data_IF_674022849159
#
_entry.id   IF_674022849159
#
_cell.length_a   1.000
_cell.length_b   1.000
_cell.length_c   1.000
_cell.angle_alpha   90.00
_cell.angle_beta   90.00
_cell.angle_gamma   90.00
#
_symmetry.space_group_name_H-M   'P 1'
#
loop_
_entity.id
_entity.type
_entity.pdbx_description
1 polymer ?
#
# COMPACT_ATOMS: atom_id res chain seq x y z
N UNK A 1 44.57 7.40 79.06
CA UNK A 1 45.73 8.18 79.51
C UNK A 1 45.63 9.50 78.49
N UNK A 2 45.05 10.91 79.14
CA UNK A 2 44.95 12.42 79.00
C UNK A 2 44.53 12.72 77.64
N UNK A 3 43.10 13.32 78.02
CA UNK A 3 42.83 14.68 78.31
C UNK A 3 42.70 15.78 77.10
N UNK A 4 41.71 16.60 76.93
CA UNK A 4 41.26 17.22 76.73
C UNK A 4 41.89 18.21 76.07
N UNK A 5 40.93 19.02 75.08
CA UNK A 5 40.92 20.75 75.33
C UNK A 5 39.51 20.76 74.19
N UNK A 6 38.22 21.81 74.73
CA UNK A 6 37.73 22.74 74.35
C UNK A 6 38.24 23.82 73.92
N UNK A 7 37.60 24.35 72.36
CA UNK A 7 37.72 25.70 72.38
C UNK A 7 36.77 25.94 71.11
N UNK A 8 35.76 26.94 72.19
CA UNK A 8 34.36 27.25 72.14
C UNK A 8 34.83 28.68 71.04
N UNK A 9 34.47 28.65 69.50
CA UNK A 9 34.27 29.70 68.90
C UNK A 9 33.12 30.22 68.36
N UNK A 10 32.63 31.33 68.84
CA UNK A 10 31.58 32.62 68.94
C UNK A 10 31.25 32.61 67.17
N UNK A 11 30.16 32.43 66.49
CA UNK A 11 29.72 32.47 65.40
C UNK A 11 28.42 33.68 65.42
N UNK A 12 29.57 35.02 64.93
CA UNK A 12 28.40 36.10 63.96
C UNK A 12 27.81 35.88 63.08
N UNK A 13 26.45 35.98 63.38
CA UNK A 13 25.74 35.92 62.02
C UNK A 13 25.78 37.28 61.34
N UNK A 14 26.37 37.09 60.22
CA UNK A 14 26.18 37.95 59.08
C UNK A 14 24.46 37.87 58.68
N UNK A 15 23.50 38.91 58.15
CA UNK A 15 22.33 38.37 57.69
C UNK A 15 22.67 39.25 56.47
N UNK A 16 22.97 38.60 55.03
CA UNK A 16 23.21 38.68 53.49
C UNK A 16 21.57 38.30 53.19
N UNK A 17 20.96 39.84 52.64
CA UNK A 17 19.77 39.94 52.29
C UNK A 17 20.05 39.37 50.73
N UNK A 18 19.97 38.44 50.02
CA UNK A 18 19.76 38.29 48.91
C UNK A 18 18.46 38.09 48.21
N UNK A 19 18.48 39.80 47.27
CA UNK A 19 17.50 40.06 46.48
C UNK A 19 17.34 39.12 45.46
N UNK A 20 16.62 38.48 45.14
CA UNK A 20 16.17 37.25 44.15
C UNK A 20 15.40 38.36 43.41
N UNK A 21 15.96 38.68 42.13
CA UNK A 21 15.15 39.10 41.00
C UNK A 21 14.63 38.22 40.37
N UNK A 22 13.22 38.28 40.57
CA UNK A 22 12.77 37.19 39.38
C UNK A 22 12.79 37.59 37.87
N UNK A 23 13.91 36.60 37.23
CA UNK A 23 14.09 36.74 36.13
C UNK A 23 12.52 35.54 35.56
N UNK A 24 11.54 36.29 34.75
CA UNK A 24 10.74 35.63 34.39
C UNK A 24 10.70 35.00 32.81
N UNK A 25 10.87 33.83 32.99
CA UNK A 25 11.15 32.92 32.06
C UNK A 25 10.27 32.53 31.47
N UNK A 26 9.93 32.71 30.22
CA UNK A 26 8.90 32.42 28.67
C UNK A 26 8.57 31.02 29.18
N UNK A 27 7.20 30.83 29.78
CA UNK A 27 6.79 29.57 30.29
C UNK A 27 6.48 29.14 28.47
N UNK A 28 7.48 28.21 28.43
CA UNK A 28 7.33 27.07 27.24
C UNK A 28 6.20 26.53 27.18
N UNK A 29 5.21 26.54 26.52
CA UNK A 29 4.15 26.03 26.23
C UNK A 29 4.45 24.68 24.85
N UNK A 30 5.22 23.19 26.04
CA UNK A 30 4.84 22.62 25.03
C UNK A 30 3.23 21.89 24.52
N UNK A 31 3.73 21.65 23.06
CA UNK A 31 2.31 21.50 22.28
C UNK A 31 1.81 20.47 23.26
N UNK A 32 0.36 20.16 23.89
CA UNK A 32 -0.23 19.37 24.46
C UNK A 32 -0.05 17.48 23.61
N UNK A 33 0.80 17.06 23.77
CA UNK A 33 0.66 15.44 23.56
C UNK A 33 -1.00 15.01 23.45
N UNK A 34 -0.87 15.54 22.27
CA UNK A 34 -2.65 14.50 22.08
C UNK A 34 -2.66 13.24 22.47
N UNK A 35 -2.83 12.67 23.47
CA UNK A 35 -3.05 11.27 23.81
C UNK A 35 -4.08 10.63 22.58
N UNK A 36 -3.65 10.18 21.41
CA UNK A 36 -4.35 9.47 20.76
C UNK A 36 -5.04 8.33 21.51
N UNK A 37 -6.45 8.71 22.46
CA UNK A 37 -7.10 7.55 22.63
C UNK A 37 -7.45 6.84 21.83
N UNK A 38 -7.48 5.57 21.24
CA UNK A 38 -7.98 4.82 20.82
C UNK A 38 -9.34 4.40 20.96
N UNK A 39 -10.56 4.84 20.61
CA UNK A 39 -11.40 3.86 21.19
C UNK A 39 -11.43 2.70 20.34
N UNK A 40 -11.70 1.89 21.75
CA UNK A 40 -11.77 0.43 22.17
C UNK A 40 -13.19 -0.08 21.22
N UNK A 41 -13.90 0.96 20.57
CA UNK A 41 -15.17 -0.06 19.95
C UNK A 41 -14.59 -0.78 18.49
N UNK A 42 -15.22 -1.93 19.25
CA UNK A 42 -15.33 -2.77 17.89
C UNK A 42 -16.84 -2.31 16.80
N UNK A 43 -15.65 -2.43 15.78
CA UNK A 43 -16.59 -2.06 14.52
C UNK A 43 -17.48 -2.73 14.46
N UNK A 44 -19.02 -1.94 13.98
CA UNK A 44 -19.86 -3.45 13.91
C UNK A 44 -19.90 -3.69 12.42
N UNK A 45 -19.98 -4.68 11.99
CA UNK A 45 -20.37 -5.68 10.36
C UNK A 45 -21.60 -5.11 10.19
N UNK A 46 -21.82 -4.24 8.65
CA UNK A 46 -23.32 -4.22 7.94
C UNK A 46 -23.49 -6.22 7.95
N UNK A 47 -25.12 -5.76 7.66
CA UNK A 47 -25.80 -6.86 7.20
C UNK A 47 -25.47 -7.74 5.81
N UNK A 48 -25.33 -6.74 4.86
CA UNK A 48 -24.80 -6.91 4.08
C UNK A 48 -23.52 -6.24 3.11
N UNK A 49 -23.01 -6.43 2.19
CA UNK A 49 -22.54 -5.87 1.26
C UNK A 49 -22.32 -5.89 -0.36
N UNK A 50 -21.98 -4.93 -1.09
CA UNK A 50 -21.96 -4.91 -2.18
C UNK A 50 -20.39 -5.42 -2.97
N UNK A 51 -20.30 -6.55 -3.50
CA UNK A 51 -18.93 -7.19 -3.50
C UNK A 51 -19.12 -7.84 -4.98
N UNK A 52 -18.16 -7.20 -5.77
CA UNK A 52 -17.68 -7.70 -7.19
C UNK A 52 -19.19 -7.51 -8.18
N UNK A 53 -20.09 -6.42 -8.08
CA UNK A 53 -21.40 -5.99 -8.63
C UNK A 53 -22.50 -6.64 -8.07
N UNK A 54 -22.36 -7.72 -7.20
CA UNK A 54 -23.58 -8.56 -6.17
C UNK A 54 -23.78 -7.73 -4.79
N UNK A 55 -25.01 -8.40 -4.49
CA UNK A 55 -24.52 -7.94 -3.48
C UNK A 55 -24.93 -9.18 -2.19
N UNK A 56 -23.90 -9.34 -1.19
CA UNK A 56 -23.48 -10.80 -0.53
C UNK A 56 -24.18 -10.26 0.92
N UNK A 57 -24.92 -11.60 1.38
CA UNK A 57 -25.42 -11.69 2.74
C UNK A 57 -24.04 -12.34 3.19
N UNK A 58 -23.82 -10.98 4.78
CA UNK A 58 -23.13 -11.20 5.88
C UNK A 58 -23.49 -11.78 7.27
N UNK A 59 -24.78 -12.67 6.84
CA UNK A 59 -25.86 -12.72 7.96
C UNK A 59 -25.35 -14.68 8.82
N UNK A 60 -24.52 -15.28 7.13
CA UNK A 60 -23.97 -16.21 7.83
C UNK A 60 -22.82 -16.70 8.76
N UNK A 61 -22.93 -17.32 9.52
CA UNK A 61 -22.17 -17.04 10.70
C UNK A 61 -21.05 -17.57 10.12
N UNK A 62 -20.50 -18.50 9.49
CA UNK A 62 -18.85 -18.14 8.91
C UNK A 62 -18.15 -17.22 8.44
N UNK A 63 -18.97 -16.59 7.26
CA UNK A 63 -18.69 -15.36 6.38
C UNK A 63 -18.08 -14.45 7.36
N UNK A 64 -19.69 -14.75 8.45
CA UNK A 64 -19.29 -13.27 9.32
C UNK A 64 -18.29 -12.78 10.28
N UNK A 65 -18.09 -14.46 10.81
CA UNK A 65 -16.68 -14.49 11.93
C UNK A 65 -15.58 -14.23 11.02
N UNK A 66 -15.52 -14.85 9.78
CA UNK A 66 -13.99 -14.70 9.10
C UNK A 66 -14.24 -13.31 8.33
N UNK A 67 -15.00 -12.92 8.19
CA UNK A 67 -14.95 -10.68 7.85
C UNK A 67 -14.57 -10.05 9.39
N UNK A 68 -15.34 -9.96 10.22
CA UNK A 68 -14.95 -9.53 11.21
C UNK A 68 -13.72 -9.65 11.67
N UNK A 69 -13.02 -11.19 12.14
CA UNK A 69 -11.41 -11.06 12.29
C UNK A 69 -10.76 -10.14 11.13
N UNK A 70 -10.60 -10.50 9.89
CA UNK A 70 -9.78 -9.39 9.04
C UNK A 70 -10.34 -8.15 9.23
N UNK A 71 -11.29 -7.78 9.65
CA UNK A 71 -11.24 -6.61 9.93
C UNK A 71 -10.80 -5.57 11.48
N UNK A 72 -10.91 -6.50 12.38
CA UNK A 72 -10.17 -6.62 13.54
C UNK A 72 -8.49 -6.35 13.03
N UNK A 73 -7.93 -7.67 12.54
CA UNK A 73 -6.45 -7.88 12.28
C UNK A 73 -6.43 -5.95 11.80
N UNK A 74 -7.00 -5.42 10.30
CA UNK A 74 -6.18 -4.85 9.71
C UNK A 74 -6.34 -3.01 10.47
N UNK A 75 -7.67 -3.25 11.45
CA UNK A 75 -8.00 -2.14 12.46
C UNK A 75 -6.70 -1.95 13.45
N UNK A 76 -6.26 -3.24 13.99
CA UNK A 76 -5.52 -2.96 14.83
C UNK A 76 -3.35 -3.02 14.11
N UNK A 77 -3.90 -3.40 12.76
CA UNK A 77 -2.31 -2.61 11.95
C UNK A 77 -2.72 -1.24 10.99
N UNK A 78 -2.80 -0.92 12.21
CA UNK A 78 -3.27 0.30 11.85
C UNK A 78 -2.06 0.93 10.81
N UNK A 79 -0.96 0.95 10.85
CA UNK A 79 0.27 2.02 10.02
C UNK A 79 0.16 0.98 8.64
N UNK A 80 -0.02 -0.23 8.20
CA UNK A 80 -0.21 -0.44 6.92
C UNK A 80 -1.72 0.01 6.38
N UNK A 81 -2.53 -0.02 7.11
CA UNK A 81 -4.18 0.10 6.57
C UNK A 81 -4.01 1.55 6.27
N UNK A 82 -3.43 2.21 7.29
CA UNK A 82 -3.19 3.82 6.94
C UNK A 82 -2.42 4.49 5.71
N UNK A 83 -1.12 3.38 5.03
CA UNK A 83 -0.40 4.32 3.92
C UNK A 83 -1.48 3.30 2.74
N UNK A 84 -2.16 2.50 2.79
CA UNK A 84 -3.05 1.61 1.57
C UNK A 84 -4.04 3.18 1.37
N UNK A 85 -4.73 3.69 2.19
CA UNK A 85 -5.71 4.62 2.39
C UNK A 85 -4.51 5.68 2.15
N UNK A 86 -3.89 6.12 1.96
CA UNK A 86 -2.99 7.47 1.67
C UNK A 86 -2.45 7.20 0.27
N UNK A 87 -1.89 5.73 -0.50
CA UNK A 87 -1.43 5.55 -1.04
C UNK A 87 -3.06 5.08 -2.27
N UNK A 88 -4.10 5.06 -2.00
CA UNK A 88 -5.05 4.72 -2.71
C UNK A 88 -5.56 6.35 -3.46
N UNK A 89 -5.11 7.35 -2.94
CA UNK A 89 -5.30 8.56 -3.93
C UNK A 89 -4.48 8.54 -5.03
N UNK A 90 -3.20 8.55 -5.13
CA UNK A 90 -2.34 8.23 -6.07
C UNK A 90 -2.81 7.26 -6.81
N UNK A 91 -2.80 5.96 -6.94
CA UNK A 91 -3.27 4.75 -7.80
C UNK A 91 -4.33 4.63 -8.05
N UNK A 92 -5.23 4.67 -7.45
CA UNK A 92 -7.06 3.87 -7.41
C UNK A 92 -7.50 4.35 -8.91
N UNK A 93 -7.21 5.99 -9.06
CA UNK A 93 -7.68 6.57 -10.53
C UNK A 93 -7.29 5.98 -11.59
N UNK A 94 -6.11 5.32 -11.62
CA UNK A 94 -5.38 4.73 -12.57
C UNK A 94 -6.08 3.08 -12.90
N UNK A 95 -6.03 2.96 -11.49
CA UNK A 95 -6.43 0.96 -11.50
C UNK A 95 -7.96 1.10 -11.75
N UNK A 96 -8.91 1.80 -11.52
CA UNK A 96 -10.74 2.25 -11.14
C UNK A 96 -10.45 2.29 -13.10
N UNK A 97 -9.92 2.98 -13.93
CA UNK A 97 -10.27 3.35 -15.26
C UNK A 97 -9.82 2.29 -15.78
N UNK A 98 -8.50 1.16 -15.53
CA UNK A 98 -8.07 -0.09 -16.66
C UNK A 98 -8.89 -0.84 -16.24
N UNK A 99 -9.42 -0.95 -14.95
CA UNK A 99 -10.49 -1.59 -14.15
C UNK A 99 -11.66 -1.85 -15.48
N UNK A 100 -12.59 -0.73 -15.50
CA UNK A 100 -13.59 -0.27 -16.35
C UNK A 100 -13.63 -0.46 -17.43
N UNK A 101 -12.31 -0.24 -18.66
CA UNK A 101 -12.07 -0.17 -19.38
C UNK A 101 -11.68 -1.88 -20.00
N UNK A 102 -11.28 -2.64 -19.17
CA UNK A 102 -11.12 -3.96 -19.36
C UNK A 102 -12.47 -4.72 -18.95
N UNK A 103 -13.68 -4.34 -18.75
CA UNK A 103 -14.74 -4.78 -17.99
C UNK A 103 -14.03 -5.69 -16.81
N UNK A 104 -13.95 -5.65 -15.71
CA UNK A 104 -13.79 -5.89 -14.61
C UNK A 104 -14.25 -5.84 -13.43
N UNK A 105 -14.52 -6.09 -12.36
CA UNK A 105 -15.37 -5.12 -11.53
C UNK A 105 -14.27 -4.64 -10.88
N UNK A 106 -14.68 -2.93 -10.03
CA UNK A 106 -13.80 -2.02 -10.06
C UNK A 106 -13.35 -2.82 -8.46
N UNK A 107 -13.97 -3.40 -7.77
CA UNK A 107 -13.51 -3.95 -6.89
C UNK A 107 -11.89 -4.81 -6.42
N UNK A 108 -11.52 -5.27 -7.66
CA UNK A 108 -10.53 -5.77 -7.75
C UNK A 108 -9.11 -5.16 -7.55
N UNK A 109 -9.25 -3.71 -6.91
CA UNK A 109 -8.59 -2.73 -6.68
C UNK A 109 -8.02 -2.80 -5.51
N UNK A 110 -8.76 -3.58 -4.58
CA UNK A 110 -8.54 -4.16 -3.14
C UNK A 110 -7.91 -5.14 -3.08
N UNK A 111 -8.20 -6.32 -4.16
CA UNK A 111 -6.70 -7.36 -4.35
C UNK A 111 -5.65 -6.65 -4.74
N UNK A 112 -5.25 -5.64 -5.62
CA UNK A 112 -3.88 -4.80 -5.62
C UNK A 112 -3.25 -4.35 -4.25
N UNK A 113 -4.66 -3.91 -3.25
CA UNK A 113 -3.74 -3.73 -2.04
C UNK A 113 -3.48 -4.73 -1.13
N UNK A 114 -4.23 -5.64 -1.16
CA UNK A 114 -3.90 -7.30 -0.31
C UNK A 114 -2.00 -7.52 -1.16
N UNK A 115 -2.17 -7.12 -2.26
CA UNK A 115 -0.70 -8.08 -2.74
C UNK A 115 0.39 -7.23 -2.09
N UNK A 116 0.48 -6.11 -2.71
CA UNK A 116 1.35 -4.94 -2.33
C UNK A 116 1.38 -3.80 -1.30
N UNK A 117 -0.03 -3.50 -1.18
CA UNK A 117 -0.31 -2.46 -0.06
C UNK A 117 0.12 -1.16 -1.43
N UNK A 118 -0.40 -1.59 -2.41
CA UNK A 118 0.12 -0.27 -3.17
C UNK A 118 1.31 0.26 -3.36
N UNK A 119 2.30 -0.61 -3.44
CA UNK A 119 3.71 -0.37 -3.93
C UNK A 119 4.56 -1.41 -4.75
N UNK A 120 5.60 -0.91 -5.27
CA UNK A 120 6.88 -1.86 -6.22
C UNK A 120 7.16 -2.64 -4.66
N UNK A 121 7.11 -3.66 -4.54
CA UNK A 121 7.45 -4.65 -3.75
C UNK A 121 8.06 -6.09 -4.86
N UNK A 122 9.10 -6.58 -3.92
CA UNK A 122 9.70 -7.85 -4.14
C UNK A 122 9.26 -9.29 -3.17
N UNK A 123 8.26 -10.00 -3.53
CA UNK A 123 8.26 -11.26 -2.36
C UNK A 123 9.42 -12.03 -2.10
N UNK A 124 9.77 -12.38 -1.17
CA UNK A 124 10.83 -13.87 -0.62
C UNK A 124 10.69 -14.50 -2.36
N UNK A 125 9.61 -15.16 -2.88
CA UNK A 125 9.05 -16.25 -3.84
C UNK A 125 9.20 -15.46 -5.38
N UNK A 126 9.98 -14.07 -5.53
CA UNK A 126 9.98 -13.66 -6.48
C UNK A 126 9.08 -13.28 -6.94
N UNK A 127 7.58 -13.10 -6.82
CA UNK A 127 6.54 -11.97 -6.97
C UNK A 127 6.92 -10.83 -7.27
N UNK A 128 6.31 -10.00 -8.05
CA UNK A 128 6.86 -8.31 -7.98
C UNK A 128 5.79 -7.18 -9.10
N UNK A 129 6.00 -6.11 -8.01
CA UNK A 129 5.29 -4.76 -8.69
C UNK A 129 3.66 -4.86 -7.96
N UNK A 130 2.75 -3.99 -8.23
CA UNK A 130 1.96 -3.85 -7.55
C UNK A 130 0.54 -5.07 -7.54
N UNK A 131 0.66 -6.33 -8.47
CA UNK A 131 -0.03 -6.91 -8.83
C UNK A 131 0.65 -8.48 -8.66
N UNK A 132 2.05 -8.06 -7.73
CA UNK A 132 2.72 -9.96 -7.62
C UNK A 132 2.75 -11.09 -8.23
N UNK A 133 2.82 -10.61 -9.80
CA UNK A 133 2.73 -11.52 -10.99
C UNK A 133 4.02 -12.28 -10.54
N UNK A 134 4.19 -13.44 -10.44
CA UNK A 134 5.68 -13.95 -10.53
C UNK A 134 5.97 -14.47 -12.38
N UNK A 135 8.02 -14.29 -12.13
CA UNK A 135 8.06 -13.87 -13.33
C UNK A 135 8.02 -14.90 -14.16
N UNK A 136 7.66 -16.26 -14.03
CA UNK A 136 7.63 -17.24 -14.97
C UNK A 136 5.76 -16.40 -15.80
N UNK A 137 4.83 -16.41 -15.08
CA UNK A 137 3.56 -16.15 -15.00
C UNK A 137 3.31 -14.42 -16.19
N UNK A 138 4.03 -13.89 -15.27
CA UNK A 138 4.60 -12.21 -16.05
C UNK A 138 4.26 -12.62 -17.65
N UNK A 139 4.76 -12.78 -18.10
CA UNK A 139 5.22 -13.10 -20.00
C UNK A 139 4.07 -13.49 -20.53
N UNK A 140 3.10 -14.60 -20.01
CA UNK A 140 1.79 -15.40 -20.48
C UNK A 140 0.46 -14.09 -20.59
N UNK A 141 1.07 -12.92 -20.17
CA UNK A 141 -0.04 -12.10 -19.85
C UNK A 141 0.77 -11.28 -20.74
N UNK A 142 1.77 -11.11 -21.36
CA UNK A 142 2.43 -9.81 -22.38
C UNK A 142 3.21 -8.71 -21.33
N UNK A 143 3.69 -9.41 -20.02
CA UNK A 143 5.04 -8.28 -19.51
C UNK A 143 6.40 -8.73 -19.77
N UNK A 144 6.94 -7.92 -20.01
CA UNK A 144 8.49 -8.50 -20.04
C UNK A 144 9.11 -8.64 -19.04
N UNK A 145 9.71 -9.23 -18.19
CA UNK A 145 11.06 -9.06 -17.43
C UNK A 145 11.98 -9.84 -18.14
N UNK A 146 12.81 -8.98 -18.04
CA UNK A 146 14.58 -8.90 -18.24
C UNK A 146 15.56 -8.26 -17.43
N UNK A 147 16.72 -8.63 -16.96
CA UNK A 147 18.04 -7.75 -16.27
C UNK A 147 17.63 -6.27 -16.51
N UNK A 148 17.16 -5.71 -17.79
CA UNK A 148 17.22 -4.49 -17.65
C UNK A 148 15.91 -3.89 -17.55
N UNK A 149 14.69 -4.18 -17.89
CA UNK A 149 13.44 -3.88 -17.34
C UNK A 149 12.17 -5.42 -17.35
N UNK A 150 11.58 -4.43 -16.08
CA UNK A 150 10.58 -5.27 -15.34
C UNK A 150 8.95 -4.87 -15.14
N UNK A 151 8.16 -4.93 -16.43
CA UNK A 151 6.89 -4.27 -16.43
C UNK A 151 5.66 -4.81 -15.48
N UNK A 152 6.34 -5.85 -14.75
CA UNK A 152 5.75 -6.69 -13.55
C UNK A 152 5.27 -5.00 -12.90
N UNK A 153 6.69 -4.31 -12.89
CA UNK A 153 6.34 -2.91 -12.03
C UNK A 153 6.01 -1.46 -12.15
N UNK A 154 5.40 -1.91 -13.81
CA UNK A 154 4.98 -0.98 -14.39
C UNK A 154 3.22 -0.73 -14.19
N UNK A 155 2.55 0.07 -13.82
CA UNK A 155 1.50 -0.01 -12.93
C UNK A 155 0.25 -0.39 -14.14
N UNK A 156 0.00 0.45 -15.11
CA UNK A 156 -0.35 0.47 -16.43
C UNK A 156 -0.96 -0.69 -16.78
N UNK A 157 0.36 -1.32 -17.10
CA UNK A 157 0.89 -2.44 -18.34
C UNK A 157 0.47 -3.72 -17.18
N UNK A 158 0.80 -3.89 -15.74
CA UNK A 158 0.67 -4.99 -15.21
C UNK A 158 -0.47 -5.41 -14.54
N UNK A 159 -1.77 -4.12 -14.25
CA UNK A 159 -2.56 -3.51 -14.11
C UNK A 159 -3.41 -4.70 -15.55
N UNK A 160 -3.19 -3.96 -16.59
CA UNK A 160 -3.68 -4.21 -17.98
C UNK A 160 -3.52 -6.17 -17.93
N UNK A 161 -2.34 -6.81 -17.66
CA UNK A 161 -2.16 -8.24 -17.21
C UNK A 161 -2.83 -8.80 -16.19
N UNK A 162 -3.17 -8.12 -15.58
CA UNK A 162 -4.28 -8.26 -13.92
C UNK A 162 -5.26 -8.77 -14.52
N UNK A 163 -5.78 -7.88 -15.48
CA UNK A 163 -7.29 -8.03 -16.13
C UNK A 163 -7.05 -9.32 -16.66
N UNK A 164 -6.77 -9.77 -17.39
CA UNK A 164 -6.61 -10.35 -18.04
C UNK A 164 -6.56 -11.63 -17.34
N UNK A 165 -5.82 -11.98 -16.70
CA UNK A 165 -5.60 -13.26 -15.63
C UNK A 165 -6.64 -13.52 -15.01
N UNK A 166 -7.73 -12.10 -14.43
CA UNK A 166 -8.67 -12.32 -13.65
C UNK A 166 -9.41 -12.72 -14.40
N UNK A 167 -10.14 -12.16 -15.94
CA UNK A 167 -11.31 -12.90 -16.76
C UNK A 167 -10.48 -14.18 -17.07
N UNK A 168 -9.33 -14.56 -17.01
CA UNK A 168 -9.15 -15.95 -17.44
C UNK A 168 -9.85 -17.04 -16.56
N UNK A 169 -9.56 -16.19 -15.24
CA UNK A 169 -9.98 -17.15 -13.68
C UNK A 169 -11.61 -16.73 -13.70
N UNK A 170 -12.44 -16.14 -14.46
CA UNK A 170 -13.63 -16.04 -14.74
C UNK A 170 -14.60 -16.53 -15.24
N UNK A 171 -13.90 -16.68 -16.78
CA UNK A 171 -14.26 -17.56 -17.65
C UNK A 171 -14.23 -19.10 -17.00
N UNK A 172 -13.57 -19.47 -16.47
CA UNK A 172 -13.72 -20.97 -15.68
C UNK A 172 -14.50 -21.10 -14.60
N UNK A 173 -14.44 -20.26 -13.79
CA UNK A 173 -15.69 -20.23 -12.52
C UNK A 173 -17.24 -19.59 -12.92
N UNK A 174 -17.17 -18.72 -13.95
CA UNK A 174 -18.31 -17.84 -14.36
C UNK A 174 -18.52 -17.16 -12.84
N UNK A 175 -17.72 -16.95 -11.84
CA UNK A 175 -18.17 -16.19 -10.94
C UNK A 175 -16.68 -15.39 -9.97
N UNK A 176 -17.10 -14.26 -9.84
CA UNK A 176 -15.97 -13.17 -9.57
C UNK A 176 -15.15 -13.40 -7.92
N UNK A 177 -15.97 -14.09 -7.45
CA UNK A 177 -15.65 -14.22 -6.13
C UNK A 177 -14.53 -15.83 -6.02
N UNK A 178 -15.07 -16.78 -6.81
CA UNK A 178 -13.95 -17.71 -7.26
C UNK A 178 -13.01 -17.26 -8.23
N UNK A 179 -12.83 -16.39 -9.10
CA UNK A 179 -11.89 -16.02 -9.98
C UNK A 179 -11.06 -15.35 -9.47
N UNK A 180 -11.16 -14.19 -7.74
CA UNK A 180 -10.27 -13.81 -7.08
C UNK A 180 -9.93 -14.77 -6.50
N UNK A 181 -10.18 -15.65 -5.79
CA UNK A 181 -9.84 -16.71 -4.77
C UNK A 181 -8.22 -17.69 -5.96
N UNK A 182 -8.80 -17.97 -7.12
CA UNK A 182 -8.16 -18.65 -7.84
C UNK A 182 -6.90 -17.65 -8.28
N UNK A 183 -6.96 -16.08 -8.33
CA UNK A 183 -5.75 -15.96 -8.30
C UNK A 183 -4.77 -15.63 -7.12
N UNK A 184 -5.44 -16.33 -6.05
CA UNK A 184 -4.44 -16.54 -4.91
C UNK A 184 -3.77 -18.50 -4.81
N UNK A 185 -5.07 -18.96 -4.94
CA UNK A 185 -4.51 -20.39 -5.30
C UNK A 185 -4.03 -21.15 -6.21
N UNK A 186 -4.37 -20.13 -7.53
CA UNK A 186 -4.18 -20.83 -8.83
C UNK A 186 -5.43 -21.56 -9.24
N UNK A 187 -5.95 -21.63 -10.39
CA UNK A 187 -7.32 -21.74 -11.00
C UNK A 187 -7.42 -23.05 -10.78
N UNK A 188 -6.67 -24.23 -11.25
CA UNK A 188 -6.21 -25.66 -10.88
C UNK A 188 -6.05 -26.28 -9.89
N UNK A 189 -5.85 -25.39 -8.75
CA UNK A 189 -5.79 -25.73 -7.31
C UNK A 189 -6.96 -25.05 -6.65
N UNK A 190 -7.44 -24.08 -7.15
CA UNK A 190 -9.34 -23.81 -7.05
C UNK A 190 -9.98 -25.17 -7.23
N UNK A 191 -9.79 -25.61 -8.43
CA UNK A 191 -10.74 -26.10 -9.15
C UNK A 191 -11.10 -27.92 -8.58
N UNK A 192 -9.48 -28.49 -7.89
CA UNK A 192 -9.28 -29.56 -7.45
C UNK A 192 -10.23 -29.27 -6.46
N UNK A 193 -9.89 -28.51 -4.87
CA UNK A 193 -10.32 -27.68 -3.66
C UNK A 193 -11.43 -28.20 -3.73
N UNK A 194 -12.38 -27.65 -4.87
CA UNK A 194 -14.24 -27.63 -5.23
C UNK A 194 -14.02 -28.98 -5.26
N UNK A 195 -13.58 -29.49 -6.71
CA UNK A 195 -14.36 -30.95 -6.83
C UNK A 195 -14.68 -32.39 -6.07
N UNK A 196 -12.93 -31.77 -5.08
CA UNK A 196 -12.94 -32.98 -3.69
C UNK A 196 -13.99 -33.07 -2.69
N UNK A 197 -14.68 -31.97 -2.65
CA UNK A 197 -15.54 -31.97 -1.88
C UNK A 197 -16.95 -31.28 -2.26
N UNK A 198 -16.94 -31.48 -3.26
CA UNK A 198 -18.64 -31.48 -4.20
C UNK A 198 -18.71 -30.11 -4.44
N UNK A 199 -18.71 -29.02 -4.28
CA UNK A 199 -18.88 -27.52 -3.88
C UNK A 199 -18.45 -26.90 -4.89
N UNK A 200 -19.11 -26.08 -5.70
CA UNK A 200 -18.74 -24.99 -6.22
C UNK A 200 -18.41 -23.27 -6.37
N UNK A 201 -18.60 -22.81 -5.07
CA UNK A 201 -18.18 -21.61 -4.64
C UNK A 201 -17.41 -21.61 -3.32
N UNK A 202 -16.40 -20.67 -3.32
CA UNK A 202 -15.78 -19.88 -2.28
C UNK A 202 -16.15 -20.26 -1.02
N UNK A 203 -17.05 -19.77 -0.58
CA UNK A 203 -17.95 -19.44 0.96
C UNK A 203 -17.63 -20.87 1.23
N UNK A 204 -18.04 -22.20 0.58
CA UNK A 204 -18.42 -23.49 0.78
C UNK A 204 -17.07 -24.66 0.44
N UNK A 205 -16.09 -23.69 0.41
CA UNK A 205 -14.90 -24.60 0.14
C UNK A 205 -14.06 -24.72 1.26
N UNK A 206 -13.73 -25.24 1.86
CA UNK A 206 -12.50 -25.70 2.79
C UNK A 206 -11.21 -25.38 2.47
N UNK A 207 -10.16 -24.41 2.87
CA UNK A 207 -8.77 -24.10 1.63
C UNK A 207 -7.87 -23.85 3.08
N UNK A 208 -6.44 -24.37 2.50
CA UNK A 208 -5.85 -23.99 3.43
C UNK A 208 -5.64 -22.41 3.98
N UNK A 209 -5.20 -22.40 4.85
CA UNK A 209 -5.33 -20.88 5.95
C UNK A 209 -5.08 -19.57 4.95
N UNK A 210 -3.90 -19.70 3.68
CA UNK A 210 -3.57 -18.60 3.13
C UNK A 210 -5.12 -18.15 2.31
N UNK A 211 -5.42 -18.95 1.51
CA UNK A 211 -6.51 -19.07 0.21
C UNK A 211 -7.51 -18.65 1.06
N UNK A 212 -7.85 -19.39 2.45
CA UNK A 212 -9.15 -19.54 2.82
C UNK A 212 -9.61 -17.91 3.54
N UNK A 213 -8.60 -16.98 3.81
CA UNK A 213 -8.50 -15.85 4.54
C UNK A 213 -8.65 -14.72 3.19
N UNK A 214 -7.87 -15.22 1.69
CA UNK A 214 -7.66 -14.12 1.02
C UNK A 214 -8.56 -13.28 0.68
N UNK A 215 -9.97 -14.07 0.04
CA UNK A 215 -10.96 -13.06 -0.04
C UNK A 215 -11.43 -11.90 1.03
N UNK A 216 -11.77 -12.48 1.71
CA UNK A 216 -11.87 -12.16 2.81
C UNK A 216 -11.42 -10.72 3.30
N UNK A 217 -10.07 -10.60 2.99
CA UNK A 217 -9.20 -9.66 3.79
C UNK A 217 -9.16 -8.45 2.66
N UNK A 218 -9.74 -9.17 1.38
CA UNK A 218 -9.73 -8.05 0.20
C UNK A 218 -11.69 -7.32 0.71
N UNK A 219 -12.41 -8.14 1.04
CA UNK A 219 -13.91 -7.37 1.88
C UNK A 219 -13.59 -6.46 2.85
N UNK A 220 -13.03 -6.56 4.09
CA UNK A 220 -12.16 -6.30 4.87
C UNK A 220 -11.53 -4.83 4.44
N UNK A 221 -10.55 -4.98 3.97
CA UNK A 221 -9.69 -3.48 3.25
C UNK A 221 -10.96 -2.60 2.02
N UNK A 222 -11.80 -3.36 1.55
CA UNK A 222 -12.98 -2.98 0.76
C UNK A 222 -14.03 -1.78 2.05
N UNK A 223 -14.37 -2.43 2.94
CA UNK A 223 -15.10 -2.07 4.02
C UNK A 223 -14.13 -0.79 4.57
N UNK A 224 -13.34 -0.63 5.27
CA UNK A 224 -12.38 0.18 5.48
C UNK A 224 -12.29 1.44 4.49
N UNK A 225 -12.21 0.73 3.43
CA UNK A 225 -11.30 2.41 2.92
C UNK A 225 -11.96 2.49 2.30
N UNK A 226 -13.44 1.86 1.82
CA UNK A 226 -14.72 3.08 1.58
C UNK A 226 -14.97 3.91 3.01
N UNK A 227 -15.44 2.94 3.98
CA UNK A 227 -15.87 4.55 5.06
C UNK A 227 -14.68 4.10 6.39
N UNK A 228 -13.14 5.25 5.74
CA UNK A 228 -12.29 4.80 6.98
C UNK A 228 -12.85 5.50 8.37
N UNK A 229 -13.57 6.17 8.35
CA UNK A 229 -13.69 6.81 9.76
C UNK A 229 -15.01 6.01 10.86
N UNK A 230 -15.79 5.32 9.89
CA UNK A 230 -16.35 3.82 10.79
C UNK A 230 -15.40 3.23 11.21
N UNK A 231 -13.96 2.76 10.61
CA UNK A 231 -13.23 1.78 11.22
C UNK A 231 -11.91 2.41 11.69
N UNK A 232 -12.28 4.15 12.22
CA UNK A 232 -11.18 4.29 13.74
C UNK A 232 -10.14 4.90 12.49
N UNK A 233 -10.12 5.03 11.49
CA UNK A 233 -9.21 5.94 10.34
C UNK A 233 -9.51 7.11 10.18
N UNK A 234 -8.60 8.19 10.33
CA UNK A 234 -9.12 10.03 10.74
C UNK A 234 -7.87 10.23 9.54
N UNK A 235 -7.98 10.03 8.19
CA UNK A 235 -6.83 10.54 7.53
C UNK A 235 -7.27 11.98 6.49
N UNK A 236 -7.18 12.84 6.92
CA UNK A 236 -7.44 14.37 6.39
C UNK A 236 -7.03 13.94 4.93
N UNK A 237 -7.48 14.56 4.17
CA UNK A 237 -7.39 14.58 2.37
C UNK A 237 -6.13 14.89 1.81
N UNK A 238 -5.93 16.02 2.57
CA UNK A 238 -4.85 16.74 2.14
C UNK A 238 -3.19 16.16 2.82
N UNK A 239 -3.59 15.39 3.13
CA UNK A 239 -2.39 14.17 4.41
C UNK A 239 -2.11 12.91 2.99
N UNK A 240 -3.34 12.66 2.46
CA UNK A 240 -3.42 11.49 1.06
C UNK A 240 -1.94 11.81 0.31
N UNK A 241 -1.36 10.55 -0.35
CA UNK A 241 -0.84 11.51 -1.38
C UNK A 241 -1.37 11.22 -2.74
N UNK A 242 -0.96 12.65 -3.76
CA UNK A 242 -1.59 12.83 -4.57
C UNK A 242 -0.98 12.15 -5.46
N UNK A 243 -1.45 12.34 -6.95
CA UNK A 243 -1.03 11.87 -8.27
C UNK A 243 0.41 12.44 -8.33
N UNK A 244 1.15 11.95 -8.74
CA UNK A 244 2.09 13.15 -9.36
C UNK A 244 2.34 13.07 -11.00
N UNK A 245 2.36 14.08 -11.37
CA UNK A 245 2.16 15.11 -12.15
C UNK A 245 3.17 14.40 -13.65
N UNK A 246 3.09 13.94 -14.75
CA UNK A 246 3.77 13.70 -15.18
C UNK A 246 3.24 13.54 -17.04
N UNK A 247 4.60 13.84 -17.66
CA UNK A 247 4.11 13.50 -19.23
C UNK A 247 5.15 12.22 -19.94
N UNK A 248 4.70 11.35 -21.05
CA UNK A 248 5.19 10.44 -21.35
C UNK A 248 6.07 11.05 -22.60
N UNK A 249 7.41 10.68 -22.95
CA UNK A 249 8.35 10.50 -23.66
C UNK A 249 8.29 9.52 -24.68
N UNK A 250 7.83 9.34 -26.14
CA UNK A 250 8.40 8.25 -26.57
C UNK A 250 9.38 7.80 -26.44
N UNK A 251 10.49 6.71 -26.52
CA UNK A 251 11.73 6.35 -26.67
C UNK A 251 11.64 5.59 -27.62
N UNK A 252 11.98 5.84 -28.95
CA UNK A 252 12.69 4.99 -30.20
C UNK A 252 13.87 4.82 -30.38
N UNK A 253 14.41 5.15 -29.66
CA UNK A 253 16.21 4.98 -29.96
C UNK A 253 17.03 4.77 -28.65
N UNK A 254 17.63 3.69 -28.38
CA UNK A 254 18.54 3.22 -26.99
C UNK A 254 18.86 4.29 -26.52
N UNK A 255 18.84 4.55 -25.24
CA UNK A 255 19.40 5.49 -24.22
C UNK A 255 20.64 5.07 -23.53
N UNK A 256 21.71 5.19 -24.32
CA UNK A 256 22.93 4.78 -23.28
C UNK A 256 23.33 5.05 -21.56
N UNK A 257 22.86 6.40 -21.25
CA UNK A 257 23.16 6.56 -20.17
C UNK A 257 21.71 7.87 -20.22
N UNK A 258 21.06 6.90 -19.18
CA UNK A 258 19.83 7.46 -18.09
C UNK A 258 19.87 8.68 -17.64
N UNK A 259 20.74 8.87 -16.40
CA UNK A 259 21.11 10.08 -16.05
C UNK A 259 21.36 11.10 -16.66
N UNK A 260 22.30 11.02 -17.67
CA UNK A 260 22.46 12.30 -18.51
C UNK A 260 20.84 12.45 -19.59
N UNK A 261 20.19 11.37 -19.76
CA UNK A 261 19.28 11.95 -20.61
C UNK A 261 18.39 12.42 -19.48
N UNK A 262 17.68 12.31 -18.46
CA UNK A 262 17.09 12.99 -17.44
C UNK A 262 17.33 14.29 -16.80
N UNK A 263 18.76 14.84 -16.99
CA UNK A 263 19.14 15.87 -16.87
C UNK A 263 18.61 16.87 -18.11
N UNK A 264 18.83 16.24 -18.82
CA UNK A 264 18.25 16.73 -20.21
C UNK A 264 17.05 17.14 -19.92
N UNK A 265 16.31 16.19 -19.82
CA UNK A 265 14.75 16.56 -19.50
C UNK A 265 14.53 17.33 -18.27
N UNK A 266 15.73 18.15 -17.64
CA UNK A 266 15.26 18.90 -16.33
C UNK A 266 14.72 18.37 -15.66
N UNK A 267 15.17 16.71 -15.18
CA UNK A 267 14.76 15.83 -13.72
C UNK A 267 16.39 15.06 -13.53
N UNK A 268 16.22 14.60 -12.50
CA UNK A 268 16.87 13.36 -12.20
C UNK A 268 16.85 11.76 -12.65
N UNK A 269 17.89 10.86 -12.50
CA UNK A 269 17.59 9.60 -12.38
C UNK A 269 16.83 9.26 -11.52
N UNK A 270 16.77 9.55 -10.27
CA UNK A 270 16.08 8.86 -8.92
C UNK A 270 14.51 9.15 -9.35
N UNK A 271 14.24 10.17 -9.95
CA UNK A 271 13.09 10.84 -10.30
C UNK A 271 12.54 9.92 -11.70
N UNK A 272 13.27 9.75 -12.47
CA UNK A 272 13.05 8.49 -13.34
C UNK A 272 12.77 7.14 -12.87
N UNK A 273 13.66 6.55 -12.17
CA UNK A 273 13.19 5.41 -11.73
C UNK A 273 12.03 5.82 -10.76
N UNK A 274 11.66 6.74 -9.64
CA UNK A 274 10.13 6.85 -9.38
C UNK A 274 9.09 6.61 -10.03
N UNK A 275 9.37 7.37 -10.82
CA UNK A 275 7.80 7.76 -12.47
C UNK A 275 7.69 6.43 -13.22
N UNK A 276 9.22 5.61 -13.43
CA UNK A 276 9.06 4.34 -13.94
C UNK A 276 9.97 3.40 -13.12
N UNK A 277 9.58 3.01 -12.22
CA UNK A 277 9.96 1.64 -11.45
C UNK A 277 10.01 0.51 -12.54
N UNK A 278 9.60 -0.04 -13.23
CA UNK A 278 10.02 -0.97 -14.00
C UNK A 278 11.54 -0.63 -14.68
N UNK A 279 12.23 0.18 -14.98
CA UNK A 279 13.50 0.22 -15.20
C UNK A 279 14.35 0.11 -14.35
N UNK A 280 15.10 -0.88 -14.46
CA UNK A 280 16.09 -1.63 -13.65
C UNK A 280 17.66 -0.70 -13.68
N UNK A 281 17.71 -0.46 -14.89
CA UNK A 281 19.39 -0.16 -15.17
C UNK A 281 19.30 1.42 -15.87
N UNK A 282 20.79 1.67 -15.09
CA UNK A 282 21.07 3.48 -15.91
C UNK A 282 21.40 3.28 -17.63
N UNK A 283 20.54 2.44 -18.62
CA UNK A 283 20.33 2.54 -19.98
C UNK A 283 18.74 2.06 -20.53
N UNK A 284 18.70 1.89 -21.74
CA UNK A 284 17.54 1.37 -22.05
C UNK A 284 18.29 1.57 -24.08
N UNK A 285 18.29 -0.61 -23.74
CA UNK A 285 19.14 -1.15 -25.15
C UNK A 285 17.47 -1.17 -26.35
N UNK A 286 18.12 -1.45 -27.14
CA UNK A 286 16.86 -2.26 -28.45
C UNK A 286 16.14 -2.74 -27.70
N UNK A 287 16.38 -3.57 -26.90
CA UNK A 287 14.90 -4.84 -26.18
C UNK A 287 14.22 -4.06 -25.36
N UNK A 288 14.27 -2.63 -24.87
CA UNK A 288 13.76 -1.91 -24.12
C UNK A 288 12.62 -1.16 -24.76
N UNK A 289 12.90 -0.76 -26.02
CA UNK A 289 12.20 0.25 -26.94
C UNK A 289 11.83 -0.44 -27.99
N UNK A 290 10.28 -0.23 -28.83
CA UNK A 290 10.06 0.87 -28.48
C UNK A 290 9.08 0.91 -26.64
N UNK A 291 9.62 2.08 -26.33
CA UNK A 291 8.74 2.82 -24.82
C UNK A 291 8.51 3.69 -24.44
N UNK A 292 7.51 4.39 -23.96
CA UNK A 292 7.18 5.44 -23.49
C UNK A 292 7.61 5.86 -21.47
N UNK A 293 8.73 6.41 -21.45
CA UNK A 293 8.78 7.06 -20.01
C UNK A 293 8.41 8.11 -19.52
N UNK A 294 7.76 8.27 -18.63
CA UNK A 294 7.42 9.19 -17.69
C UNK A 294 8.41 10.18 -16.85
N UNK A 295 8.15 11.29 -17.49
CA UNK A 295 9.06 12.78 -16.57
C UNK A 295 8.28 13.63 -16.34
N UNK A 296 8.55 14.17 -15.50
CA UNK A 296 7.82 15.00 -14.45
C UNK A 296 6.94 16.45 -15.51
N UNK A 297 5.71 16.66 -15.21
CA UNK A 297 5.13 17.49 -15.86
C UNK A 297 5.78 19.10 -15.76
N UNK A 298 6.15 19.05 -14.30
CA UNK A 298 6.85 20.11 -13.89
C UNK A 298 8.23 20.17 -12.98
N UNK A 299 9.01 21.26 -13.40
CA UNK A 299 10.31 21.32 -12.91
C UNK A 299 10.69 21.26 -11.30
N UNK A 300 9.53 21.67 -10.77
CA UNK A 300 9.33 22.36 -9.22
C UNK A 300 8.22 20.93 -8.74
N UNK A 301 7.83 20.55 -9.11
CA UNK A 301 7.45 19.69 -7.70
C UNK A 301 8.00 18.72 -7.20
N UNK A 302 9.16 17.90 -7.82
CA UNK A 302 9.99 17.05 -7.26
C UNK A 302 11.48 17.68 -7.18
N UNK A 303 11.62 18.55 -5.75
CA UNK A 303 12.47 19.10 -5.29
C UNK A 303 13.83 18.80 -5.94
N UNK A 304 14.55 19.36 -6.93
CA UNK A 304 15.62 19.95 -8.04
C UNK A 304 16.02 20.80 -6.37
N UNK A 305 17.10 20.37 -5.64
CA UNK A 305 17.98 21.14 -4.73
C UNK A 305 17.85 22.43 -5.25
N UNK A 306 17.51 23.36 -4.95
CA UNK A 306 18.01 25.13 -5.29
C UNK A 306 19.44 25.22 -4.64
N UNK A 307 20.32 25.12 -5.75
CA UNK A 307 21.30 25.72 -5.08
C UNK A 307 21.21 27.15 -4.73
#
# INVERSE_FOLDING_TARGET
MNLKHHKTIIIAWISLFLIVSACDTPKSTRPSRQVVTHSNEVPKLPEKMIFFNQSLSLLDIDIKERLDREILVNTYFQSSTSLAIKRSARYFPTLERILKEEGVPEDFKYLCVIESNLSNVISPAGAAGFWQFMPGTAPEYGLKVTPEIDERNHLEKSTRAACKLIKSNYRLFNDWVNACAAYNRGPGGLLRDMESQGVKHFFDTEMNPETARYVFRIMALKLIMEHPTAYGYHIPSETRYSPIESKEIQINMPIKNLALWARQQGTSLKIIHLLNPWILTNQLSLNAIPCAVKVPANKHVLGVFKK
#
